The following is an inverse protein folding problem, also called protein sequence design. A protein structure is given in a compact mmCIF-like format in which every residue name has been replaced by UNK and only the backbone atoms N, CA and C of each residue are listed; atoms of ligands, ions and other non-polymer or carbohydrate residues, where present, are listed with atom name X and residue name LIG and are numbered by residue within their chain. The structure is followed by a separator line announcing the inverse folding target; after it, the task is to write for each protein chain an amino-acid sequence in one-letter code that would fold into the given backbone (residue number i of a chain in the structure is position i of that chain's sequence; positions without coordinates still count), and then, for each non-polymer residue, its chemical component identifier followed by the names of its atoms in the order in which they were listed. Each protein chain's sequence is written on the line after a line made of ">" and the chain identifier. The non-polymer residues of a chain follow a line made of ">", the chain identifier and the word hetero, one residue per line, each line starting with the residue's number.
data_IF_674491619220
#
_entry.id   IF_674491619220
#
_cell.length_a   1.000
_cell.length_b   1.000
_cell.length_c   1.000
_cell.angle_alpha   90.00
_cell.angle_beta   90.00
_cell.angle_gamma   90.00
#
_symmetry.space_group_name_H-M   'P 1'
#
loop_
_entity.id
_entity.type
_entity.pdbx_description
1 polymer ?
#
# COMPACT_ATOMS: atom_id res chain seq x y z
N UNK A 1 33.93 -10.28 16.62
CA UNK A 1 32.56 -9.73 15.88
C UNK A 1 31.46 -10.42 16.22
N UNK A 2 30.52 -10.32 16.52
CA UNK A 2 29.33 -11.29 16.96
C UNK A 2 28.30 -11.04 15.76
N UNK A 3 28.72 -12.56 15.23
CA UNK A 3 27.76 -12.74 14.26
C UNK A 3 26.20 -12.15 14.12
N UNK A 4 26.38 -11.54 12.98
CA UNK A 4 24.62 -11.03 12.82
C UNK A 4 23.95 -12.15 13.01
N UNK A 5 22.66 -12.35 14.17
CA UNK A 5 21.68 -12.69 14.09
C UNK A 5 21.29 -13.48 13.27
N UNK A 6 20.67 -14.27 12.39
CA UNK A 6 20.25 -14.87 11.53
C UNK A 6 18.11 -14.80 12.25
N UNK A 7 17.53 -14.12 12.03
CA UNK A 7 16.30 -13.69 12.29
C UNK A 7 15.26 -15.26 11.76
N UNK A 8 15.59 -15.68 10.38
CA UNK A 8 14.73 -16.34 9.25
C UNK A 8 14.65 -17.98 10.25
N UNK A 9 15.31 -17.93 11.55
CA UNK A 9 15.30 -19.72 11.60
C UNK A 9 14.59 -19.36 13.43
N UNK A 10 14.25 -18.13 13.84
CA UNK A 10 13.86 -17.63 15.08
C UNK A 10 12.14 -18.04 14.70
N UNK A 11 12.06 -18.23 16.41
CA UNK A 11 10.27 -17.71 16.07
C UNK A 11 9.94 -16.57 16.66
N UNK A 12 8.69 -15.70 16.40
CA UNK A 12 8.30 -14.46 16.88
C UNK A 12 8.97 -14.12 18.04
N UNK A 13 8.50 -14.90 18.81
CA UNK A 13 8.84 -14.81 20.37
C UNK A 13 10.12 -14.35 20.60
N UNK A 14 11.00 -15.76 20.05
CA UNK A 14 12.87 -15.59 20.14
C UNK A 14 13.69 -13.78 19.56
N UNK A 15 12.58 -14.03 18.15
CA UNK A 15 12.79 -12.36 17.97
C UNK A 15 13.18 -11.27 18.50
N UNK A 16 11.52 -11.51 19.46
CA UNK A 16 11.84 -10.31 20.30
C UNK A 16 12.62 -10.38 21.55
N UNK A 17 12.65 -11.39 22.40
CA UNK A 17 13.86 -11.64 23.62
C UNK A 17 15.05 -11.18 22.52
N UNK A 18 15.48 -11.57 21.45
CA UNK A 18 16.58 -11.19 21.17
C UNK A 18 16.85 -10.02 20.63
N UNK A 19 15.75 -9.06 20.15
CA UNK A 19 16.05 -8.16 20.20
C UNK A 19 15.80 -7.07 21.09
N UNK A 20 15.22 -7.20 22.01
CA UNK A 20 15.66 -6.86 23.59
C UNK A 20 16.50 -7.15 24.39
N UNK A 21 17.64 -7.81 23.85
CA UNK A 21 18.95 -8.18 24.88
C UNK A 21 20.07 -7.22 23.89
N UNK A 22 19.84 -6.07 23.11
CA UNK A 22 20.35 -5.42 21.97
C UNK A 22 20.23 -4.33 22.69
N UNK A 23 21.52 -3.28 22.44
CA UNK A 23 21.91 -2.07 22.86
C UNK A 23 21.04 -1.28 22.28
N UNK A 24 20.48 -0.42 22.60
CA UNK A 24 19.42 0.78 22.32
C UNK A 24 19.68 0.94 20.38
N UNK A 25 20.27 1.68 20.26
CA UNK A 25 20.57 1.49 18.79
C UNK A 25 20.99 0.73 17.71
N UNK A 26 21.23 -0.29 18.31
CA UNK A 26 21.46 -1.76 17.76
C UNK A 26 20.31 -2.63 17.47
N UNK A 27 19.22 -2.63 18.55
CA UNK A 27 17.77 -2.73 18.52
C UNK A 27 16.90 -1.89 18.01
N UNK A 28 16.74 -0.85 17.81
CA UNK A 28 16.56 0.18 16.37
C UNK A 28 16.84 0.14 15.06
N UNK A 29 18.04 0.23 15.13
CA UNK A 29 18.64 -0.72 13.36
C UNK A 29 18.39 -1.91 13.17
N UNK A 30 18.10 -3.02 14.26
CA UNK A 30 17.34 -4.23 13.60
C UNK A 30 16.13 -4.57 13.68
N UNK A 31 15.17 -3.25 14.46
CA UNK A 31 14.12 -3.92 14.49
C UNK A 31 13.26 -3.08 12.85
N UNK A 32 13.58 -2.10 12.99
CA UNK A 32 13.80 -1.45 11.84
C UNK A 32 14.65 -2.30 10.37
N UNK A 33 15.28 -3.08 10.60
CA UNK A 33 15.98 -4.25 9.42
C UNK A 33 14.72 -4.85 8.82
N UNK A 34 14.12 -5.76 10.29
CA UNK A 34 13.00 -6.48 10.44
C UNK A 34 11.95 -5.97 9.68
N UNK A 35 11.15 -4.39 9.97
CA UNK A 35 10.00 -4.11 9.35
C UNK A 35 10.29 -4.30 8.03
N UNK A 36 11.43 -3.39 7.21
CA UNK A 36 11.77 -3.07 5.81
C UNK A 36 12.33 -4.25 5.10
N UNK A 37 13.35 -5.09 5.25
CA UNK A 37 13.42 -6.51 4.59
C UNK A 37 12.72 -7.62 5.06
N UNK A 38 11.73 -7.96 4.03
CA UNK A 38 10.89 -9.30 4.61
C UNK A 38 11.57 -10.46 4.19
N UNK A 39 12.73 -10.62 3.77
CA UNK A 39 13.47 -12.03 3.75
C UNK A 39 14.52 -11.94 4.91
N UNK A 40 13.96 -11.48 6.10
CA UNK A 40 15.42 -11.34 7.00
C UNK A 40 14.46 -11.72 8.23
N UNK A 41 13.01 -11.74 8.24
CA UNK A 41 12.01 -12.00 9.59
C UNK A 41 12.16 -13.64 9.42
N UNK A 42 11.38 -14.07 10.39
CA UNK A 42 11.26 -15.03 10.93
C UNK A 42 10.21 -15.80 9.68
N UNK A 43 10.12 -17.12 9.62
CA UNK A 43 10.50 -17.89 7.81
C UNK A 43 8.62 -17.76 8.03
N UNK A 44 7.70 -18.05 9.51
CA UNK A 44 6.47 -18.33 9.04
C UNK A 44 5.59 -17.41 9.45
N UNK A 45 4.50 -16.89 8.44
CA UNK A 45 3.90 -15.81 8.54
C UNK A 45 3.04 -14.99 10.26
N UNK A 46 2.62 -16.41 10.44
CA UNK A 46 2.37 -16.21 12.23
C UNK A 46 3.13 -15.53 12.71
N UNK A 47 4.76 -16.20 12.72
CA UNK A 47 5.78 -15.47 13.74
C UNK A 47 6.39 -14.01 13.19
N UNK A 48 5.72 -13.71 11.72
CA UNK A 48 6.15 -12.79 11.49
C UNK A 48 4.95 -11.76 11.64
N UNK A 49 3.61 -12.00 12.04
CA UNK A 49 2.58 -11.47 12.69
C UNK A 49 2.80 -11.52 14.12
N UNK A 50 3.25 -12.14 15.02
CA UNK A 50 3.58 -11.85 16.22
C UNK A 50 4.68 -10.52 16.98
N UNK A 51 5.63 -10.79 15.55
CA UNK A 51 7.12 -10.12 15.87
C UNK A 51 6.46 -8.40 15.57
N UNK A 52 5.40 -8.22 14.45
CA UNK A 52 5.44 -6.82 14.37
C UNK A 52 4.32 -6.43 14.78
N UNK A 53 3.40 -7.20 14.89
CA UNK A 53 2.60 -6.68 16.06
C UNK A 53 3.49 -5.79 17.51
N UNK A 54 4.33 -7.24 18.10
CA UNK A 54 5.27 -6.17 19.30
C UNK A 54 5.71 -4.76 18.42
N UNK A 55 6.39 -5.02 17.64
CA UNK A 55 7.17 -3.78 16.72
C UNK A 55 6.23 -2.75 16.81
N UNK A 56 4.72 -2.55 16.85
CA UNK A 56 4.78 -1.15 16.97
C UNK A 56 4.48 -0.63 17.94
N UNK A 57 4.53 -0.93 19.09
CA UNK A 57 4.58 -0.37 20.10
C UNK A 57 6.34 -0.89 20.85
N UNK A 58 7.36 -0.40 20.15
CA UNK A 58 8.60 -0.63 20.33
C UNK A 58 8.99 0.62 20.76
N UNK A 59 9.53 0.83 22.28
CA UNK A 59 10.31 2.17 22.47
C UNK A 59 11.43 2.96 21.75
N UNK A 60 11.96 2.06 21.43
CA UNK A 60 13.28 2.47 20.32
C UNK A 60 13.45 2.66 19.26
N UNK A 61 11.76 2.27 18.55
CA UNK A 61 10.76 3.29 16.96
C UNK A 61 10.65 4.37 17.14
N UNK A 62 10.58 5.06 16.10
CA UNK A 62 10.11 6.41 15.84
C UNK A 62 8.62 5.81 15.44
N UNK A 63 7.78 6.81 15.61
CA UNK A 63 6.16 6.63 14.87
C UNK A 63 6.27 6.07 13.95
N UNK A 64 6.71 6.85 12.65
CA UNK A 64 6.41 6.41 11.13
C UNK A 64 7.19 4.94 11.40
N UNK A 65 8.15 4.65 11.78
CA UNK A 65 8.51 3.01 11.83
C UNK A 65 7.50 1.97 12.77
N UNK A 66 6.82 2.55 13.70
CA UNK A 66 5.52 1.63 14.44
C UNK A 66 4.59 1.66 13.42
N UNK A 67 4.57 2.67 12.68
CA UNK A 67 3.13 2.68 11.57
C UNK A 67 3.69 1.47 10.27
N UNK A 68 4.92 1.41 10.12
CA UNK A 68 5.35 0.38 8.95
C UNK A 68 5.77 -0.37 9.70
N UNK A 69 5.13 -1.16 10.90
CA UNK A 69 5.23 -2.47 11.86
C UNK A 69 3.83 -2.91 11.43
N UNK A 70 2.89 -1.66 11.34
CA UNK A 70 1.65 -1.62 11.69
C UNK A 70 0.84 -2.33 10.06
N UNK A 71 1.19 -1.76 9.04
CA UNK A 71 1.27 -2.26 7.95
C UNK A 71 1.88 -3.04 7.44
N UNK A 72 3.10 -3.56 7.61
CA UNK A 72 3.94 -4.54 7.52
C UNK A 72 3.19 -6.19 7.78
N UNK A 73 2.50 -5.97 9.46
CA UNK A 73 2.29 -6.83 10.10
C UNK A 73 0.16 -7.14 9.53
N UNK A 74 -0.50 -6.00 8.92
CA UNK A 74 -1.40 -6.19 8.73
C UNK A 74 -2.00 -6.48 6.95
N UNK A 75 -0.46 -6.52 6.59
CA UNK A 75 -0.48 -7.08 5.11
C UNK A 75 -0.41 -8.91 5.29
N UNK A 76 0.17 -9.57 6.34
CA UNK A 76 0.33 -10.88 6.65
C UNK A 76 -1.00 -11.33 7.17
N UNK A 77 -1.87 -10.96 8.11
CA UNK A 77 -3.31 -11.13 8.27
C UNK A 77 -3.94 -10.95 6.94
N UNK A 78 -3.66 -10.26 6.33
CA UNK A 78 -4.09 -10.82 4.94
C UNK A 78 -3.96 -11.72 4.20
N UNK A 79 -2.79 -12.08 4.28
CA UNK A 79 -2.22 -12.96 3.40
C UNK A 79 -2.33 -13.98 3.67
N UNK A 80 -2.48 -14.63 5.45
CA UNK A 80 -2.78 -15.41 5.70
C UNK A 80 -4.69 -15.95 5.69
N UNK A 81 -5.24 -14.37 5.44
CA UNK A 81 -6.63 -14.39 5.67
C UNK A 81 -7.53 -15.23 6.88
N UNK A 82 -6.60 -14.17 8.17
CA UNK A 82 -7.17 -14.46 9.32
C UNK A 82 -8.00 -13.53 9.80
N UNK A 83 -9.61 -13.57 9.29
CA UNK A 83 -10.62 -12.93 9.28
C UNK A 83 -10.94 -12.16 10.89
N UNK A 84 -10.65 -13.22 12.31
CA UNK A 84 -10.97 -12.95 13.39
C UNK A 84 -9.48 -11.67 13.74
N UNK A 85 -8.26 -11.70 13.25
CA UNK A 85 -7.55 -11.25 13.72
C UNK A 85 -7.68 -9.67 12.82
N UNK A 86 -8.38 -10.10 11.54
CA UNK A 86 -8.22 -8.97 10.62
C UNK A 86 -9.42 -7.46 11.35
N UNK A 87 -10.32 -7.91 12.04
CA UNK A 87 -10.75 -6.72 12.52
C UNK A 87 -10.09 -6.47 14.00
N UNK A 88 -9.41 -6.76 14.80
CA UNK A 88 -8.52 -6.42 15.38
C UNK A 88 -7.10 -5.15 14.94
N UNK A 89 -6.80 -5.76 13.80
CA UNK A 89 -5.68 -5.09 12.70
C UNK A 89 -6.31 -3.70 12.24
N UNK A 90 -7.66 -4.00 12.13
CA UNK A 90 -8.48 -2.75 11.19
C UNK A 90 -9.26 -1.55 12.21
N UNK A 91 -9.16 -1.87 13.63
CA UNK A 91 -9.38 -1.33 14.27
C UNK A 91 -8.10 -0.03 14.82
N UNK A 92 -7.02 -0.83 14.94
CA UNK A 92 -5.87 -0.23 15.26
C UNK A 92 -5.13 0.65 13.72
N UNK A 93 -5.68 0.19 12.54
CA UNK A 93 -5.27 1.47 11.72
C UNK A 93 -6.42 2.65 11.84
N UNK A 94 -7.64 2.51 12.29
CA UNK A 94 -8.43 3.53 12.52
C UNK A 94 -8.45 4.41 13.45
N UNK A 95 -8.12 3.83 14.28
CA UNK A 95 -7.50 4.84 15.58
C UNK A 95 -6.43 5.52 15.15
N UNK A 96 -5.35 4.94 14.35
CA UNK A 96 -3.78 5.38 14.56
C UNK A 96 -4.42 6.51 12.89
N UNK A 97 -5.46 6.48 12.21
CA UNK A 97 -5.81 7.57 11.32
C UNK A 97 -5.18 9.07 11.49
N UNK A 98 -5.62 9.59 12.86
CA UNK A 98 -5.46 10.84 12.96
C UNK A 98 -4.00 10.97 13.11
N UNK A 99 -3.60 9.98 13.94
CA UNK A 99 -1.54 10.31 13.96
C UNK A 99 -1.28 10.07 12.36
N UNK A 100 -1.34 9.20 11.15
CA UNK A 100 -0.98 9.44 10.00
C UNK A 100 -1.15 10.29 9.45
N UNK A 101 -2.48 11.19 9.61
CA UNK A 101 -2.38 12.28 8.76
C UNK A 101 -2.03 13.84 9.36
N UNK A 102 -1.65 13.28 10.47
CA UNK A 102 -0.91 14.61 11.50
C UNK A 102 0.44 14.27 10.93
N UNK A 103 1.11 13.73 10.27
CA UNK A 103 2.78 13.08 10.17
C UNK A 103 2.73 13.98 9.07
N UNK A 104 4.53 14.75 9.05
CA UNK A 104 5.00 15.46 8.19
C UNK A 104 4.97 15.01 6.75
N UNK A 105 4.93 15.88 5.73
CA UNK A 105 5.07 15.53 4.70
C UNK A 105 6.94 16.02 4.74
N UNK A 106 7.97 14.98 3.79
CA UNK A 106 9.12 14.98 4.43
C UNK A 106 9.51 14.40 2.77
N UNK A 107 10.98 14.38 2.69
CA UNK A 107 11.44 13.94 1.14
C UNK A 107 11.92 12.08 1.59
N UNK A 108 11.49 11.66 0.96
CA UNK A 108 11.91 10.05 0.40
C UNK A 108 11.07 9.26 1.15
N UNK A 109 11.13 8.14 0.12
CA UNK A 109 9.85 7.08 0.24
C UNK A 109 10.25 6.01 1.48
N UNK A 110 9.33 5.85 2.02
CA UNK A 110 8.99 5.36 3.54
C UNK A 110 9.37 6.65 4.71
N UNK A 111 9.78 7.67 4.33
CA UNK A 111 9.86 8.77 5.47
C UNK A 111 8.43 9.72 5.17
N UNK A 112 7.74 9.87 4.05
CA UNK A 112 7.05 10.61 3.59
C UNK A 112 5.47 10.10 4.13
N UNK A 113 5.00 10.67 4.70
CA UNK A 113 3.18 10.46 4.89
C UNK A 113 2.70 10.53 3.86
N UNK A 114 2.68 11.55 2.53
CA UNK A 114 1.95 10.68 1.31
C UNK A 114 2.22 9.17 0.88
N UNK A 115 3.10 8.23 1.23
CA UNK A 115 3.39 7.07 1.17
C UNK A 115 2.63 6.34 2.08
N UNK A 116 3.25 6.70 2.96
CA UNK A 116 2.67 6.30 4.34
C UNK A 116 1.04 6.26 4.43
N UNK A 117 0.31 7.28 4.25
CA UNK A 117 -0.99 7.01 4.03
C UNK A 117 -1.41 6.31 3.58
N UNK A 118 -1.13 6.53 2.10
CA UNK A 118 -1.91 5.32 1.08
C UNK A 118 -1.45 4.25 0.95
N UNK A 119 -0.33 3.72 2.31
CA UNK A 119 0.06 1.99 2.50
C UNK A 119 -1.00 1.66 3.38
N UNK A 120 -0.61 2.63 4.44
CA UNK A 120 -1.64 2.30 5.52
C UNK A 120 -3.48 2.01 5.36
N UNK A 121 -4.22 3.00 4.46
CA UNK A 121 -5.23 3.09 3.99
C UNK A 121 -5.36 1.66 2.68
N UNK A 122 -4.29 1.03 2.07
CA UNK A 122 -4.68 -0.10 1.28
C UNK A 122 -4.46 -1.52 2.14
N UNK A 123 -3.94 -1.15 3.64
CA UNK A 123 -3.66 -2.31 3.91
C UNK A 123 -5.54 -2.55 4.83
N UNK A 124 -5.88 -1.38 5.37
CA UNK A 124 -7.05 -0.81 5.77
C UNK A 124 -8.22 -1.39 4.99
N UNK A 125 -8.33 -1.17 3.76
CA UNK A 125 -9.30 -1.66 2.72
C UNK A 125 -9.39 -2.67 2.38
N UNK A 126 -8.24 -3.73 2.17
CA UNK A 126 -8.05 -5.17 2.69
C UNK A 126 -9.02 -5.60 4.00
N UNK A 127 -8.65 -5.28 4.84
CA UNK A 127 -8.92 -5.52 6.10
C UNK A 127 -10.34 -5.98 6.37
N UNK A 128 -10.86 -4.92 6.20
CA UNK A 128 -12.35 -4.07 5.84
C UNK A 128 -13.16 -5.19 4.52
N UNK A 129 -12.22 -5.49 3.83
CA UNK A 129 -13.20 -6.24 2.51
C UNK A 129 -13.35 -7.93 3.10
N UNK A 130 -12.22 -8.14 3.78
CA UNK A 130 -12.22 -9.29 4.66
C UNK A 130 -13.01 -9.62 5.64
N UNK A 131 -13.54 -8.94 6.53
CA UNK A 131 -14.51 -8.42 7.51
C UNK A 131 -15.79 -8.14 6.73
N UNK A 132 -15.84 -8.15 5.66
CA UNK A 132 -17.17 -7.76 4.95
C UNK A 132 -17.48 -6.67 4.95
N UNK A 133 -16.54 -5.62 4.98
CA UNK A 133 -16.53 -4.41 4.51
C UNK A 133 -17.68 -3.34 5.43
N UNK A 134 -17.62 -3.38 6.67
CA UNK A 134 -18.35 -2.54 7.54
C UNK A 134 -17.95 -1.42 7.59
N UNK A 135 -16.82 -0.84 7.48
CA UNK A 135 -16.10 0.43 7.76
C UNK A 135 -15.98 1.05 5.76
N UNK A 136 -16.68 0.49 4.78
CA UNK A 136 -16.33 1.10 3.78
C UNK A 136 -16.96 2.69 3.27
N UNK A 137 -17.53 2.85 4.21
CA UNK A 137 -17.84 4.61 4.02
C UNK A 137 -16.81 5.70 4.38
N UNK A 138 -16.44 5.09 5.86
CA UNK A 138 -15.43 5.62 6.82
C UNK A 138 -14.37 5.55 5.86
N UNK A 139 -13.55 4.69 5.38
CA UNK A 139 -12.43 4.35 4.51
C UNK A 139 -12.38 5.30 3.21
N UNK A 140 -13.58 5.46 2.34
CA UNK A 140 -13.81 5.78 1.19
C UNK A 140 -13.72 7.02 1.61
N UNK A 141 -14.63 7.66 2.75
CA UNK A 141 -14.22 9.22 3.09
C UNK A 141 -12.84 9.60 3.45
N UNK A 142 -11.83 8.84 4.52
CA UNK A 142 -10.82 8.64 4.20
C UNK A 142 -9.96 9.06 2.86
N UNK A 143 -10.33 8.00 2.03
CA UNK A 143 -9.17 8.04 0.93
C UNK A 143 -9.53 9.06 0.12
N UNK A 144 -10.77 9.60 0.18
CA UNK A 144 -11.15 10.66 -0.80
C UNK A 144 -10.08 12.36 -0.17
N UNK A 145 -10.79 12.21 1.20
CA UNK A 145 -9.94 13.58 1.90
C UNK A 145 -8.48 13.75 1.42
N UNK A 146 -7.63 12.54 1.39
CA UNK A 146 -6.23 11.90 1.18
C UNK A 146 -6.02 12.64 -0.08
N UNK A 147 -6.59 11.99 -1.01
CA UNK A 147 -6.26 12.10 -2.59
C UNK A 147 -6.50 13.60 -2.68
N UNK A 148 -7.90 14.40 -2.96
CA UNK A 148 -8.37 15.55 -2.44
C UNK A 148 -7.06 16.79 -2.11
N UNK A 149 -6.41 16.28 -0.88
CA UNK A 149 -5.63 17.31 0.63
C UNK A 149 -4.34 16.77 -0.36
N UNK A 150 -4.27 15.93 -1.42
CA UNK A 150 -2.47 16.51 -1.81
C UNK A 150 -1.54 17.59 -2.13
N UNK A 151 -0.71 17.67 -1.42
CA UNK A 151 0.11 18.96 -1.03
C UNK A 151 0.69 18.77 -2.29
N UNK A 152 0.62 19.39 -3.87
CA UNK A 152 1.59 19.05 -4.78
C UNK A 152 2.77 19.41 -5.08
N UNK A 153 2.67 20.91 -4.56
CA UNK A 153 3.87 22.01 -4.37
C UNK A 153 5.21 20.83 -3.50
N UNK A 154 4.71 20.11 -2.92
CA UNK A 154 5.52 19.42 -1.99
C UNK A 154 5.80 17.70 -2.51
N UNK A 155 5.30 17.41 -3.37
CA UNK A 155 5.27 16.23 -3.81
C UNK A 155 6.77 16.13 -4.78
N UNK A 156 7.26 14.98 -4.57
CA UNK A 156 8.88 14.37 -4.93
C UNK A 156 8.26 13.50 -5.82
N UNK A 157 9.42 13.15 -6.80
CA UNK A 157 9.43 12.01 -8.00
C UNK A 157 9.09 10.62 -7.74
N UNK A 158 9.11 10.46 -6.07
CA UNK A 158 8.46 9.11 -5.40
C UNK A 158 7.09 9.42 -5.33
N UNK A 159 6.46 10.27 -5.97
CA UNK A 159 5.01 10.27 -6.15
C UNK A 159 4.45 8.49 -7.42
N UNK A 160 5.81 9.25 -8.56
CA UNK A 160 5.29 8.10 -9.22
C UNK A 160 5.92 6.35 -8.97
N UNK A 161 6.20 6.03 -7.93
CA UNK A 161 6.75 5.25 -7.27
C UNK A 161 5.27 4.47 -6.40
N UNK A 162 4.71 5.56 -6.10
CA UNK A 162 4.03 5.67 -4.61
C UNK A 162 2.12 5.46 -4.82
N UNK A 163 2.11 5.99 -6.45
CA UNK A 163 0.77 6.19 -7.01
C UNK A 163 0.10 4.54 -6.89
N UNK A 164 0.84 3.33 -7.03
CA UNK A 164 0.79 2.01 -7.24
C UNK A 164 -0.35 1.68 -5.93
N UNK A 165 -0.53 2.42 -5.02
CA UNK A 165 -1.71 1.72 -3.57
C UNK A 165 -2.30 3.50 -3.72
N UNK A 166 -2.30 4.69 -4.13
CA UNK A 166 -3.33 4.92 -4.22
C UNK A 166 -4.72 4.60 -5.47
N UNK A 167 -3.84 4.20 -6.72
CA UNK A 167 -4.54 3.26 -7.59
C UNK A 167 -5.55 2.18 -7.17
N UNK A 168 -4.45 1.35 -6.20
CA UNK A 168 -5.36 0.50 -5.53
C UNK A 168 -6.72 0.72 -4.38
N UNK A 169 -6.37 1.83 -3.71
CA UNK A 169 -7.25 2.11 -2.80
C UNK A 169 -8.56 2.29 -3.55
N UNK A 170 -8.35 3.44 -4.83
CA UNK A 170 -9.37 3.83 -5.74
C UNK A 170 -10.79 2.81 -5.58
N UNK A 171 -9.56 1.72 -6.99
CA UNK A 171 -10.36 0.80 -6.98
C UNK A 171 -11.00 0.01 -6.12
N UNK A 172 -11.04 -0.21 -4.52
CA UNK A 172 -11.57 -1.08 -3.57
C UNK A 172 -12.64 0.08 -3.02
N UNK A 173 -12.55 0.97 -3.37
CA UNK A 173 -13.31 2.11 -2.64
C UNK A 173 -14.59 2.29 -3.69
N UNK A 174 -14.12 2.15 -5.22
CA UNK A 174 -15.44 1.57 -5.81
C UNK A 174 -16.21 0.57 -5.53
N UNK A 175 -15.76 -0.18 -5.48
CA UNK A 175 -17.27 -1.20 -4.48
C UNK A 175 -17.90 -1.12 -3.62
N UNK A 176 -17.59 0.26 -2.70
CA UNK A 176 -18.54 0.53 -2.00
C UNK A 176 -19.16 1.62 -2.54
N UNK A 177 -18.58 2.59 -3.43
CA UNK A 177 -19.00 3.50 -3.82
C UNK A 177 -19.35 3.70 -5.30
N UNK A 178 -19.64 3.18 -6.44
CA UNK A 178 -20.24 2.91 -7.63
C UNK A 178 -20.23 4.49 -8.61
N UNK A 179 -20.84 5.18 -7.97
CA UNK A 179 -21.44 6.05 -8.59
C UNK A 179 -20.25 7.82 -8.36
N UNK A 180 -19.13 7.27 -7.99
CA UNK A 180 -18.11 8.16 -7.79
C UNK A 180 -17.10 7.75 -8.76
N UNK A 181 -17.35 6.60 -9.75
CA UNK A 181 -16.32 6.13 -10.72
C UNK A 181 -16.07 6.98 -11.49
N UNK A 182 -16.84 8.26 -11.94
CA UNK A 182 -16.13 8.99 -13.01
C UNK A 182 -15.41 10.34 -13.01
N UNK A 183 -15.62 10.57 -11.11
CA UNK A 183 -14.22 11.59 -10.45
C UNK A 183 -13.54 10.99 -9.83
N UNK A 184 -13.59 9.64 -9.53
CA UNK A 184 -12.24 8.68 -8.83
C UNK A 184 -11.41 8.27 -10.42
N UNK A 185 -11.68 8.11 -11.49
CA UNK A 185 -11.16 8.04 -13.18
C UNK A 185 -10.41 9.24 -13.23
N UNK A 186 -11.01 10.30 -12.70
CA UNK A 186 -10.36 11.76 -13.35
C UNK A 186 -9.53 12.33 -12.33
N UNK A 187 -9.44 11.83 -10.75
CA UNK A 187 -8.59 12.15 -9.85
C UNK A 187 -7.73 11.35 -10.68
N UNK A 188 -7.37 10.51 -10.25
CA UNK A 188 -6.09 8.90 -10.67
C UNK A 188 -5.48 9.37 -11.78
N UNK A 189 -6.28 9.84 -12.75
CA UNK A 189 -5.84 9.84 -14.21
C UNK A 189 -4.96 11.34 -14.03
N UNK A 190 -5.29 12.61 -13.53
CA UNK A 190 -4.40 13.32 -12.57
C UNK A 190 -3.58 13.30 -12.11
N UNK A 191 -3.18 12.39 -11.26
CA UNK A 191 -2.25 12.04 -10.14
C UNK A 191 -1.39 11.16 -10.96
N UNK A 192 -1.75 10.32 -12.36
CA UNK A 192 -0.50 9.33 -12.36
C UNK A 192 0.21 10.65 -13.55
N UNK A 193 -0.52 11.67 -14.31
CA UNK A 193 -0.38 12.50 -15.64
C UNK A 193 0.63 12.96 -14.32
N UNK A 194 0.46 13.90 -13.29
CA UNK A 194 1.35 14.55 -12.52
C UNK A 194 2.58 13.44 -12.23
N UNK A 195 2.34 12.49 -11.51
CA UNK A 195 3.40 11.61 -11.43
C UNK A 195 4.44 11.49 -12.44
N UNK A 196 3.98 11.46 -13.57
CA UNK A 196 4.71 11.33 -15.06
C UNK A 196 5.45 12.84 -14.92
N UNK A 197 5.18 13.78 -15.12
CA UNK A 197 5.85 15.36 -14.79
C UNK A 197 6.80 15.22 -13.78
N UNK A 198 6.78 14.97 -12.53
CA UNK A 198 6.94 15.46 -11.88
C UNK A 198 9.00 14.11 -11.56
N UNK A 199 8.56 13.28 -12.45
CA UNK A 199 9.41 12.07 -12.22
C UNK A 199 10.42 12.43 -13.69
N UNK A 200 10.01 13.74 -14.15
CA UNK A 200 11.01 14.06 -15.60
C UNK A 200 11.16 15.35 -15.06
N UNK A 201 12.07 15.84 -14.13
CA UNK A 201 11.98 17.70 -13.55
C UNK A 201 12.95 18.07 -14.40
N UNK A 202 12.63 19.04 -15.98
CA UNK A 202 12.97 19.69 -16.51
C UNK A 202 14.93 19.85 -16.92
N UNK A 203 15.27 18.45 -17.07
CA UNK A 203 16.43 18.36 -17.17
C UNK A 203 16.71 17.60 -18.57
N UNK A 204 15.69 17.51 -19.36
CA UNK A 204 15.80 16.72 -20.21
C UNK A 204 16.68 17.15 -21.90
N UNK A 205 17.18 18.70 -21.49
CA UNK A 205 17.89 19.34 -22.81
C UNK A 205 19.16 19.23 -22.12
N UNK A 206 19.78 18.50 -20.91
CA UNK A 206 20.68 18.47 -20.35
C UNK A 206 21.33 17.11 -20.30
N UNK A 207 20.13 15.91 -20.27
CA UNK A 207 20.56 14.66 -21.07
C UNK A 207 20.53 14.48 -22.42
N UNK A 208 19.71 15.45 -23.17
CA UNK A 208 19.70 15.00 -24.82
C UNK A 208 20.94 15.04 -25.41
N UNK A 209 22.21 15.93 -25.29
CA UNK A 209 23.19 16.07 -25.63
C UNK A 209 24.52 14.79 -25.24
N UNK A 210 24.88 14.69 -23.88
CA UNK A 210 25.57 13.95 -23.37
C UNK A 210 25.56 12.67 -22.87
N UNK A 211 24.38 12.41 -22.11
CA UNK A 211 23.94 10.97 -21.86
C UNK A 211 22.95 9.99 -22.41
N UNK A 212 21.93 10.48 -23.40
CA UNK A 212 21.43 9.64 -23.63
C UNK A 212 22.07 8.78 -24.44
N UNK A 213 21.21 7.14 -24.38
CA UNK A 213 21.62 6.34 -25.43
C UNK A 213 21.57 6.37 -26.57
N UNK A 214 22.40 5.48 -27.47
CA UNK A 214 22.45 5.85 -28.61
C UNK A 214 21.46 5.28 -29.34
N UNK A 215 20.62 3.67 -28.76
CA UNK A 215 20.15 2.78 -29.14
C UNK A 215 19.16 2.52 -28.39
N UNK A 216 18.14 2.16 -28.09
CA UNK A 216 16.91 2.09 -27.47
C UNK A 216 17.22 0.52 -26.39
N UNK A 217 17.80 -0.52 -27.37
CA UNK A 217 18.83 -1.67 -26.53
C UNK A 217 19.36 -0.95 -25.47
N UNK A 218 19.91 -0.04 -25.00
CA UNK A 218 20.82 0.71 -23.79
C UNK A 218 20.04 1.20 -22.92
N UNK A 219 18.79 1.61 -23.07
CA UNK A 219 17.91 2.11 -21.98
C UNK A 219 17.71 0.79 -21.26
N UNK A 220 17.78 0.87 -19.74
CA UNK A 220 17.80 -0.09 -18.81
C UNK A 220 16.14 0.59 -18.56
N UNK A 221 15.58 -0.34 -18.08
CA UNK A 221 14.03 -0.49 -17.56
C UNK A 221 13.82 0.61 -15.96
N UNK A 222 13.33 1.18 -15.58
CA UNK A 222 13.44 1.56 -14.40
C UNK A 222 13.13 0.62 -13.08
N UNK A 223 13.60 0.57 -12.08
CA UNK A 223 13.19 -0.38 -11.19
C UNK A 223 11.64 -0.34 -10.49
N UNK A 224 11.15 0.62 -10.58
CA UNK A 224 9.90 1.37 -10.38
C UNK A 224 9.00 1.28 -11.57
N UNK A 225 9.06 1.02 -13.15
CA UNK A 225 8.29 1.30 -14.29
C UNK A 225 7.34 0.08 -14.04
N UNK A 226 7.72 -0.76 -13.80
CA UNK A 226 6.65 -2.14 -13.57
C UNK A 226 5.42 -1.45 -12.35
N UNK A 227 6.14 -1.32 -11.37
CA UNK A 227 4.82 -0.62 -10.59
C UNK A 227 3.79 0.50 -11.15
N UNK A 228 4.44 1.32 -12.21
CA UNK A 228 4.05 2.37 -12.38
C UNK A 228 3.10 1.54 -13.51
N UNK A 229 3.20 0.79 -14.50
CA UNK A 229 2.35 0.45 -15.65
C UNK A 229 1.30 -0.55 -15.22
N UNK A 230 1.46 -1.23 -14.00
CA UNK A 230 0.56 -1.36 -13.00
C UNK A 230 -0.64 -0.52 -12.55
N UNK A 231 -0.08 0.40 -12.14
CA UNK A 231 -0.72 1.72 -11.97
C UNK A 231 -1.48 1.97 -13.10
N UNK A 232 -0.82 2.19 -13.95
CA UNK A 232 -1.71 2.36 -15.53
C UNK A 232 -2.75 1.41 -15.75
N UNK A 233 -2.50 -0.01 -15.93
CA UNK A 233 -3.56 -0.87 -15.84
C UNK A 233 -4.47 -0.84 -15.25
N UNK A 234 -4.61 -0.50 -13.88
CA UNK A 234 -5.84 -0.44 -13.00
C UNK A 234 -6.27 0.98 -13.19
N UNK A 235 -5.73 1.68 -13.31
CA UNK A 235 -6.33 3.60 -14.23
C UNK A 235 -7.33 3.03 -15.57
N UNK A 236 -6.75 2.22 -16.34
CA UNK A 236 -7.50 1.63 -18.13
C UNK A 236 -9.23 0.96 -17.56
N UNK A 237 -8.53 0.04 -16.22
CA UNK A 237 -10.12 -0.98 -15.68
C UNK A 237 -10.82 0.13 -15.11
N UNK A 238 -10.31 1.00 -14.26
CA UNK A 238 -11.54 2.28 -13.37
C UNK A 238 -12.15 2.79 -15.30
N UNK A 239 -11.59 3.31 -15.77
CA UNK A 239 -11.81 4.40 -17.49
C UNK A 239 -12.94 3.18 -17.67
N UNK A 240 -12.22 1.86 -18.23
CA UNK A 240 -13.55 1.40 -18.78
C UNK A 240 -14.60 1.03 -17.51
N UNK A 241 -14.70 0.86 -16.24
CA UNK A 241 -15.83 0.58 -15.76
C UNK A 241 -16.59 2.04 -15.44
N UNK A 242 -15.97 3.27 -15.70
CA UNK A 242 -16.53 4.69 -16.14
C UNK A 242 -17.25 4.79 -17.14
N UNK A 243 -16.72 4.07 -18.41
CA UNK A 243 -17.38 4.25 -19.45
C UNK A 243 -18.46 3.14 -19.65
N UNK A 244 -18.70 1.85 -19.10
CA UNK A 244 -19.58 0.88 -18.95
C UNK A 244 -20.81 1.59 -18.73
N UNK A 245 -22.05 1.26 -19.95
CA UNK A 245 -23.10 1.44 -19.82
C UNK A 245 -24.19 0.23 -19.11
N UNK A 246 -25.53 0.57 -18.94
CA UNK A 246 -25.55 -0.88 -17.71
C UNK A 246 -25.10 -1.12 -16.86
N UNK A 247 -25.96 -1.38 -16.02
CA UNK A 247 -25.96 -2.30 -14.43
C UNK A 247 -25.26 -3.34 -14.50
N UNK A 248 -25.21 -4.14 -15.75
CA UNK A 248 -24.47 -5.37 -15.66
C UNK A 248 -23.05 -5.12 -16.49
N UNK A 249 -22.83 -4.48 -17.26
CA UNK A 249 -21.19 -4.30 -18.09
C UNK A 249 -20.69 -3.09 -16.73
N UNK A 250 -21.48 -2.70 -15.79
CA UNK A 250 -20.58 -1.82 -14.87
C UNK A 250 -20.41 -2.98 -13.77
N UNK A 251 -20.91 -3.62 -13.18
CA UNK A 251 -20.66 -4.58 -12.23
C UNK A 251 -19.23 -5.71 -12.93
N UNK A 252 -19.30 -6.27 -14.26
CA UNK A 252 -18.84 -6.96 -14.70
C UNK A 252 -17.40 -6.17 -14.61
N UNK A 253 -16.81 -4.53 -15.43
CA UNK A 253 -16.20 -3.93 -15.41
C UNK A 253 -15.04 -3.21 -14.04
N UNK A 254 -16.14 -3.19 -13.02
CA UNK A 254 -15.79 -3.29 -11.98
C UNK A 254 -15.31 -4.96 -10.74
N UNK A 255 -15.91 -5.81 -11.46
CA UNK A 255 -15.22 -6.62 -10.88
C UNK A 255 -14.13 -6.89 -11.53
N UNK A 256 -13.33 -6.21 -13.11
CA UNK A 256 -11.89 -6.28 -13.29
C UNK A 256 -11.24 -5.19 -12.82
N UNK A 257 -11.81 -4.22 -11.90
CA UNK A 257 -11.06 -3.13 -11.07
C UNK A 257 -10.68 -4.27 -9.60
N UNK A 258 -11.92 -4.45 -9.13
CA UNK A 258 -11.47 -5.14 -8.27
C UNK A 258 -10.16 -6.23 -8.24
N UNK A 259 -10.06 -7.20 -9.32
CA UNK A 259 -9.22 -8.49 -9.57
C UNK A 259 -7.84 -7.26 -9.32
N UNK A 260 -7.58 -6.03 -10.72
CA UNK A 260 -6.37 -5.25 -10.11
C UNK A 260 -6.24 -5.05 -8.88
N UNK A 261 -6.94 -4.42 -7.83
CA UNK A 261 -6.46 -3.56 -6.90
C UNK A 261 -6.88 -3.99 -5.68
N UNK A 262 -7.04 -5.40 -5.56
CA UNK A 262 -7.08 -6.11 -3.88
C UNK A 262 -5.86 -6.99 -3.99
N UNK A 263 -5.36 -7.54 -2.58
CA UNK A 263 -4.08 -7.63 -2.93
C UNK A 263 -4.03 -9.48 -3.06
N UNK A 264 -3.03 -9.36 -3.80
CA UNK A 264 -2.66 -10.92 -4.77
C UNK A 264 -1.22 -11.05 -3.86
N UNK A 265 -0.64 -11.33 -2.86
CA UNK A 265 0.74 -11.90 -2.76
C UNK A 265 0.41 -13.67 -2.63
N UNK A 266 -0.86 -13.95 -2.30
CA UNK A 266 -1.03 -15.27 -2.41
C UNK A 266 -2.77 -15.63 -2.73
N UNK A 267 -3.03 -16.85 -3.43
CA UNK A 267 -4.01 -17.30 -4.30
C UNK A 267 -4.88 -17.36 -3.38
N UNK A 268 -4.82 -17.74 -1.79
CA UNK A 268 -6.28 -18.06 -0.80
C UNK A 268 -6.55 -16.56 -0.65
N UNK A 269 -5.35 -15.44 -0.14
CA UNK A 269 -5.57 -14.27 -0.41
C UNK A 269 -6.67 -13.41 -0.95
N UNK A 270 -6.32 -14.13 -2.53
CA UNK A 270 -7.00 -13.10 -3.38
C UNK A 270 -8.42 -13.66 -3.89
N UNK A 271 -9.09 -14.74 -3.56
CA UNK A 271 -9.85 -15.87 -3.51
C UNK A 271 -10.68 -14.82 -2.59
N UNK A 272 -10.34 -14.94 -1.47
CA UNK A 272 -10.67 -14.66 -0.48
C UNK A 272 -11.53 -13.23 -0.19
N UNK A 273 -10.88 -12.16 -0.70
CA UNK A 273 -10.66 -10.84 -1.05
C UNK A 273 -11.72 -10.91 -2.17
N UNK A 274 -11.87 -11.45 -3.33
CA UNK A 274 -12.21 -11.45 -4.25
C UNK A 274 -13.90 -11.77 -4.17
N UNK A 275 -14.36 -13.02 -3.11
CA UNK A 275 -15.31 -13.24 -3.04
C UNK A 275 -16.16 -12.14 -2.29
N UNK A 276 -15.53 -11.69 -1.67
CA UNK A 276 -16.41 -10.54 -0.24
C UNK A 276 -16.40 -8.77 -1.62
N UNK A 277 -15.79 -8.89 -2.55
CA UNK A 277 -15.94 -7.90 -3.58
C UNK A 277 -17.00 -8.14 -4.55
N UNK A 278 -17.23 -9.87 -4.70
CA UNK A 278 -18.33 -10.33 -5.57
C UNK A 278 -19.70 -9.97 -4.83
N UNK A 279 -19.80 -10.39 -3.33
CA UNK A 279 -20.66 -9.71 -2.66
C UNK A 279 -21.07 -8.41 -2.81
N UNK A 280 -20.24 -7.59 -2.60
CA UNK A 280 -20.77 -6.16 -2.92
C UNK A 280 -21.44 -5.62 -4.48
N UNK A 281 -20.19 -6.44 -5.13
CA UNK A 281 -21.21 -6.41 -6.76
C UNK A 281 -22.54 -6.74 -7.28
N UNK A 282 -22.71 -7.79 -6.20
CA UNK A 282 -24.58 -8.22 -6.07
C UNK A 282 -25.19 -7.30 -5.57
N UNK A 283 -24.49 -6.48 -4.85
CA UNK A 283 -25.53 -5.68 -4.25
C UNK A 283 -25.75 -4.71 -4.66
N UNK A 284 -25.21 -4.07 -5.39
CA UNK A 284 -25.15 -2.90 -6.53
C UNK A 284 -26.60 -3.17 -7.21
N UNK A 285 -27.99 -1.83 -6.57
CA UNK A 285 -28.80 -2.23 -7.45
C UNK A 285 -28.61 -0.64 -8.80
#
# INVERSE_FOLDING_TARGET
>A
MAKDTDFTVLTGREALARLADLPMRKRRDTARRLIYKKNQRPAGLDEQIILLDALRSEPALTEIDRFYALIAGGHKVCEEVMVAEAEHWLDRFLEAEAQIRAMPIAFGLRKDRTHLVFSALNVALNLDLLTGARHADRLASWFREEVEGLQLRRMTPYLFNSSSNTVKCAGIVLLGDPDDIARIARLMRKLLSYGTEINNPLHWWIFSRFKAPKHLAEVSERAAFGSFCNSVHRLTAIEAAAAATGLEARRAALRGVADLCVAQARPAQKAALMEQAETRLRAMV
#
